data_IF_246378147862
#
_entry.id   IF_246378147862
#
_cell.length_a   1.000
_cell.length_b   1.000
_cell.length_c   1.000
_cell.angle_alpha   90.00
_cell.angle_beta   90.00
_cell.angle_gamma   90.00
#
_symmetry.space_group_name_H-M   'P 1'
#
loop_
_entity.id
_entity.type
_entity.pdbx_description
1 polymer ?
#
# COMPACT_ATOMS: atom_id res chain seq x y z
N UNK A 1 10.18 -2.62 -60.19
CA UNK A 1 11.35 -3.25 -60.88
C UNK A 1 12.36 -3.39 -59.36
N UNK A 2 12.22 -4.49 -58.82
CA UNK A 2 13.45 -5.27 -58.36
C UNK A 2 14.68 -5.18 -57.51
N UNK A 3 15.06 -5.95 -56.42
CA UNK A 3 15.08 -6.78 -55.37
C UNK A 3 15.34 -6.87 -54.52
N UNK A 4 14.71 -6.88 -53.40
CA UNK A 4 15.05 -8.21 -52.35
C UNK A 4 16.42 -8.55 -52.34
N UNK A 5 16.74 -8.51 -51.09
CA UNK A 5 18.14 -8.98 -50.90
C UNK A 5 18.25 -9.28 -49.16
N UNK A 6 17.92 -11.21 -49.46
CA UNK A 6 17.40 -11.40 -47.95
C UNK A 6 19.32 -12.23 -47.30
N UNK A 7 19.40 -12.44 -46.02
CA UNK A 7 20.50 -13.24 -45.28
C UNK A 7 20.11 -13.46 -44.26
N UNK A 8 19.50 -14.51 -44.20
CA UNK A 8 19.73 -15.66 -43.25
C UNK A 8 20.59 -16.23 -41.67
N UNK A 9 19.30 -16.22 -41.17
CA UNK A 9 19.94 -16.95 -40.07
C UNK A 9 20.41 -18.38 -39.79
N UNK A 10 21.03 -18.11 -38.78
CA UNK A 10 22.13 -19.51 -38.59
C UNK A 10 21.96 -20.35 -37.27
N UNK A 11 21.22 -21.19 -37.21
CA UNK A 11 20.82 -22.39 -35.98
C UNK A 11 22.17 -22.60 -35.09
N UNK A 12 22.07 -22.45 -33.48
CA UNK A 12 22.51 -23.89 -32.53
C UNK A 12 22.09 -23.85 -31.53
N UNK A 13 22.22 -25.03 -30.88
CA UNK A 13 20.92 -25.97 -30.16
C UNK A 13 20.64 -25.25 -28.72
N UNK A 14 19.73 -26.35 -28.37
CA UNK A 14 19.37 -26.52 -27.05
C UNK A 14 20.18 -27.19 -26.35
N UNK A 15 19.87 -26.86 -24.39
CA UNK A 15 20.15 -27.91 -23.83
C UNK A 15 19.38 -28.94 -22.97
N UNK A 16 19.35 -29.97 -22.43
CA UNK A 16 18.53 -31.06 -22.89
C UNK A 16 17.74 -31.41 -21.82
N UNK A 17 16.43 -31.79 -22.11
CA UNK A 17 15.38 -32.67 -21.20
C UNK A 17 16.23 -33.75 -20.09
N UNK A 18 15.97 -33.52 -18.96
CA UNK A 18 15.52 -35.11 -18.13
C UNK A 18 14.08 -35.20 -17.56
N UNK A 19 14.26 -36.53 -18.28
CA UNK A 19 13.25 -37.38 -18.02
C UNK A 19 13.36 -38.26 -16.47
N UNK A 20 12.07 -38.32 -15.68
CA UNK A 20 12.40 -38.73 -14.25
C UNK A 20 12.43 -40.07 -14.20
N UNK A 21 12.63 -40.61 -12.88
CA UNK A 21 12.33 -41.69 -12.35
C UNK A 21 11.78 -42.02 -10.74
N UNK A 22 10.32 -42.99 -10.40
CA UNK A 22 10.43 -43.21 -9.05
C UNK A 22 11.29 -43.66 -8.14
N UNK A 23 10.78 -44.02 -6.79
CA UNK A 23 10.89 -44.76 -5.86
C UNK A 23 12.00 -44.94 -4.93
N UNK A 24 12.09 -44.60 -3.53
CA UNK A 24 12.23 -45.43 -2.46
C UNK A 24 11.47 -44.91 -1.07
N UNK A 25 10.66 -44.99 -0.09
CA UNK A 25 10.99 -46.00 0.91
C UNK A 25 11.31 -46.19 2.04
N UNK A 26 10.62 -45.82 2.79
CA UNK A 26 11.12 -46.56 4.30
C UNK A 26 11.23 -45.88 5.90
N UNK A 27 10.62 -46.37 6.72
CA UNK A 27 10.96 -46.62 8.06
C UNK A 27 10.31 -45.10 9.28
N UNK A 28 9.16 -45.14 9.50
CA UNK A 28 9.26 -45.77 11.41
C UNK A 28 10.01 -45.31 12.27
N UNK A 29 9.31 -44.83 13.90
CA UNK A 29 10.13 -44.36 14.77
C UNK A 29 9.13 -43.52 15.16
N UNK A 30 7.94 -44.10 16.23
CA UNK A 30 7.72 -44.78 17.67
C UNK A 30 8.06 -43.64 18.76
N UNK A 31 7.15 -43.83 19.64
CA UNK A 31 6.71 -43.38 20.97
C UNK A 31 7.11 -42.50 21.97
N UNK A 32 6.60 -41.69 22.44
CA UNK A 32 6.41 -41.90 23.99
C UNK A 32 4.74 -40.78 24.43
N UNK A 33 3.95 -40.61 25.31
CA UNK A 33 3.75 -41.35 26.26
C UNK A 33 3.93 -41.10 27.44
N UNK A 34 2.70 -40.47 28.28
CA UNK A 34 2.63 -40.73 29.90
C UNK A 34 0.87 -39.71 29.87
N UNK A 35 0.61 -40.09 30.80
CA UNK A 35 -0.63 -40.49 31.55
C UNK A 35 -0.65 -39.37 32.77
N UNK A 36 -2.03 -38.78 32.95
CA UNK A 36 -2.37 -38.68 34.43
C UNK A 36 -1.38 -38.47 35.50
N UNK A 37 -2.53 -37.26 36.66
CA UNK A 37 -2.82 -37.15 38.11
C UNK A 37 -3.57 -36.85 38.25
N UNK A 38 -4.44 -37.15 39.08
CA UNK A 38 -5.74 -36.84 39.78
C UNK A 38 -5.61 -36.08 41.11
N UNK A 39 -6.56 -35.05 41.60
CA UNK A 39 -7.60 -35.33 42.46
C UNK A 39 -6.46 -35.12 44.47
N UNK A 40 -7.25 -33.75 44.76
CA UNK A 40 -8.02 -33.49 46.07
C UNK A 40 -7.37 -34.20 47.19
N UNK A 41 -7.41 -32.81 47.96
CA UNK A 41 -8.60 -32.72 49.61
C UNK A 41 -8.52 -31.40 50.26
N UNK A 42 -9.22 -30.92 51.34
CA UNK A 42 -9.62 -30.12 51.59
C UNK A 42 -9.23 -29.68 53.26
N UNK A 43 -9.60 -28.19 53.61
CA UNK A 43 -9.65 -27.52 54.77
C UNK A 43 -8.73 -27.40 55.97
N UNK A 44 -8.54 -26.59 56.50
CA UNK A 44 -7.88 -26.17 57.71
C UNK A 44 -7.83 -24.47 57.80
N UNK A 45 -9.21 -24.19 58.82
CA UNK A 45 -9.74 -23.10 59.64
C UNK A 45 -8.73 -21.90 59.69
N UNK A 46 -9.07 -20.83 59.98
CA UNK A 46 -8.71 -19.61 60.45
C UNK A 46 -7.77 -19.10 61.57
N UNK A 47 -7.19 -18.17 60.98
CA UNK A 47 -6.53 -16.82 62.37
C UNK A 47 -6.63 -15.61 61.49
N UNK A 48 -6.98 -14.73 62.29
CA UNK A 48 -6.79 -13.49 62.14
C UNK A 48 -5.86 -12.20 62.50
N UNK A 49 -5.27 -12.30 61.16
CA UNK A 49 -3.62 -11.44 61.47
C UNK A 49 -4.31 -10.32 60.71
N UNK A 50 -4.35 -9.13 61.22
CA UNK A 50 -4.25 -7.91 60.76
C UNK A 50 -2.92 -7.09 60.63
N UNK A 51 -2.19 -7.46 59.44
CA UNK A 51 -1.07 -6.77 59.00
C UNK A 51 -1.56 -5.52 58.32
N UNK A 52 -1.45 -4.56 59.06
CA UNK A 52 -1.64 -2.60 58.35
C UNK A 52 -0.05 -3.02 57.90
N UNK A 53 -0.25 -3.40 55.95
CA UNK A 53 0.65 -3.21 55.56
C UNK A 53 0.39 -1.70 54.53
N UNK A 54 1.40 -0.65 55.56
CA UNK A 54 1.13 0.55 55.32
C UNK A 54 2.39 0.54 53.85
N UNK A 55 1.54 0.03 52.81
CA UNK A 55 2.25 0.64 51.78
C UNK A 55 2.23 1.91 51.07
N UNK A 56 3.80 2.29 51.08
CA UNK A 56 4.62 3.02 50.64
C UNK A 56 4.10 3.71 49.50
N UNK A 57 2.83 4.19 48.39
CA UNK A 57 2.37 4.58 47.65
C UNK A 57 3.75 5.70 46.97
N UNK A 58 4.66 4.98 46.50
CA UNK A 58 5.48 5.60 45.56
C UNK A 58 4.70 6.20 44.50
N UNK A 59 4.56 7.46 44.11
CA UNK A 59 4.02 7.82 42.79
C UNK A 59 4.39 7.05 41.30
N UNK A 60 3.23 6.49 41.11
CA UNK A 60 3.25 5.23 39.86
C UNK A 60 3.60 6.36 38.91
N UNK A 61 5.21 6.76 38.61
CA UNK A 61 6.16 6.74 36.89
C UNK A 61 4.53 6.48 35.94
N UNK A 62 3.93 7.32 35.65
CA UNK A 62 3.40 7.05 34.79
C UNK A 62 4.37 6.80 33.33
N UNK A 63 4.37 5.26 32.68
CA UNK A 63 5.40 5.12 31.69
C UNK A 63 4.72 5.99 30.83
N UNK A 64 5.86 7.25 30.35
CA UNK A 64 6.16 7.70 29.39
C UNK A 64 5.98 6.85 27.93
N UNK A 65 4.81 5.84 28.16
CA UNK A 65 4.80 5.49 26.50
C UNK A 65 5.11 6.09 25.42
N UNK A 66 6.20 6.30 24.93
CA UNK A 66 5.98 6.62 23.56
C UNK A 66 4.80 6.90 22.49
N UNK A 67 4.00 7.50 21.80
CA UNK A 67 3.21 7.05 21.03
C UNK A 67 3.37 5.79 19.75
N UNK A 68 2.96 4.78 19.62
CA UNK A 68 3.62 3.85 18.96
C UNK A 68 3.21 3.78 17.34
N UNK A 69 3.83 3.68 16.46
CA UNK A 69 3.80 4.10 15.13
C UNK A 69 2.34 2.98 14.42
N UNK A 70 1.42 3.50 14.33
CA UNK A 70 -0.09 3.20 13.54
C UNK A 70 -0.19 3.51 12.15
N UNK A 71 -0.97 2.90 11.38
CA UNK A 71 -1.40 2.81 10.04
C UNK A 71 -2.73 2.39 10.32
N UNK A 72 -3.60 3.55 9.58
CA UNK A 72 -4.99 3.79 9.73
C UNK A 72 -5.55 3.41 7.92
N UNK A 73 -5.96 2.71 7.74
CA UNK A 73 -6.91 2.14 6.27
C UNK A 73 -8.30 2.93 5.96
N UNK A 74 -8.22 3.80 5.05
CA UNK A 74 -9.10 4.97 4.48
C UNK A 74 -10.05 4.40 3.46
N UNK A 75 -11.09 4.31 3.16
CA UNK A 75 -12.07 4.21 1.80
C UNK A 75 -12.03 5.15 0.99
N UNK A 76 -11.40 5.36 0.18
CA UNK A 76 -10.76 6.57 -0.52
C UNK A 76 -11.83 6.35 -2.10
N UNK A 77 -12.91 5.62 -1.90
CA UNK A 77 -13.44 5.69 -3.69
C UNK A 77 -14.08 4.50 -3.62
N UNK A 78 -14.76 3.94 -4.65
CA UNK A 78 -15.44 2.78 -5.26
C UNK A 78 -15.34 3.24 -6.56
N UNK A 79 -14.53 1.46 -7.07
CA UNK A 79 -13.98 2.10 -8.94
C UNK A 79 -15.07 0.57 -9.23
N UNK A 80 -15.71 0.64 -10.78
CA UNK A 80 -16.02 -0.69 -10.98
C UNK A 80 -15.21 -0.25 -12.48
N UNK A 81 -13.90 -0.78 -12.82
CA UNK A 81 -13.85 -0.94 -14.26
C UNK A 81 -14.71 -1.77 -15.24
N UNK A 82 -15.13 -0.84 -16.04
CA UNK A 82 -16.13 -2.10 -17.34
C UNK A 82 -15.79 -2.97 -17.85
N UNK A 83 -14.13 -2.80 -18.40
CA UNK A 83 -13.30 -3.77 -18.80
C UNK A 83 -11.73 -4.14 -18.57
N UNK A 84 -11.59 -5.01 -17.88
CA UNK A 84 -10.95 -5.11 -17.03
C UNK A 84 -9.54 -5.67 -17.89
N UNK A 85 -9.27 -5.69 -19.19
CA UNK A 85 -8.11 -5.34 -19.98
C UNK A 85 -7.34 -3.84 -20.39
N UNK A 86 -7.98 -3.37 -19.91
CA UNK A 86 -7.75 -1.75 -19.33
C UNK A 86 -6.39 -1.76 -18.26
N UNK A 87 -6.57 -2.80 -17.04
CA UNK A 87 -5.26 -3.43 -16.70
C UNK A 87 -4.70 -4.18 -16.68
N UNK A 88 -5.20 -5.54 -17.67
CA UNK A 88 -4.86 -6.67 -18.04
C UNK A 88 -4.65 -7.03 -19.46
N UNK A 89 -3.74 -5.78 -20.32
CA UNK A 89 -3.46 -5.56 -21.93
C UNK A 89 -3.69 -7.29 -22.49
N UNK A 90 -4.86 -7.56 -23.49
CA UNK A 90 -4.51 -8.99 -24.22
C UNK A 90 -5.11 -10.28 -23.25
N UNK A 91 -5.38 -9.84 -22.03
CA UNK A 91 -6.33 -10.58 -21.25
C UNK A 91 -7.69 -10.10 -20.79
N UNK A 92 -8.48 -11.07 -20.22
CA UNK A 92 -9.87 -10.11 -19.71
C UNK A 92 -10.78 -9.35 -20.29
N UNK A 93 -10.58 -9.62 -21.88
CA UNK A 93 -11.55 -8.69 -22.48
C UNK A 93 -12.55 -8.66 -22.09
N UNK A 94 -13.39 -7.09 -22.18
CA UNK A 94 -14.90 -7.19 -21.91
C UNK A 94 -15.58 -7.50 -20.31
N UNK A 95 -14.23 -8.12 -19.35
CA UNK A 95 -14.86 -8.42 -18.37
C UNK A 95 -15.09 -7.06 -17.23
N UNK A 96 -16.35 -6.99 -16.69
CA UNK A 96 -16.14 -5.76 -15.50
C UNK A 96 -15.76 -6.67 -14.23
N UNK A 97 -14.79 -5.70 -13.33
CA UNK A 97 -14.54 -6.01 -12.20
C UNK A 97 -14.71 -4.51 -11.23
N UNK A 98 -14.81 -5.00 -10.07
CA UNK A 98 -14.95 -4.46 -9.09
C UNK A 98 -13.72 -3.87 -7.97
N UNK A 99 -13.14 -2.85 -7.87
CA UNK A 99 -12.02 -2.64 -7.19
C UNK A 99 -12.35 -1.24 -6.28
N UNK A 100 -11.49 -0.72 -6.04
CA UNK A 100 -11.34 0.44 -4.61
C UNK A 100 -10.55 1.21 -4.69
N UNK A 101 -10.59 2.40 -3.89
CA UNK A 101 -9.40 3.14 -3.97
C UNK A 101 -8.95 3.40 -2.38
N UNK A 102 -8.17 3.51 -1.87
CA UNK A 102 -7.69 3.08 -0.41
C UNK A 102 -6.69 4.14 0.00
N UNK A 103 -6.76 5.01 0.95
CA UNK A 103 -5.78 6.18 1.43
C UNK A 103 -5.68 5.19 2.99
N UNK A 104 -4.17 6.10 3.39
CA UNK A 104 -3.39 5.55 4.76
C UNK A 104 -3.09 6.65 5.57
N UNK A 105 -3.42 6.88 6.51
CA UNK A 105 -2.80 7.79 7.77
C UNK A 105 -1.74 7.04 8.42
N UNK A 106 -0.67 7.22 8.52
CA UNK A 106 0.34 6.60 8.88
C UNK A 106 0.97 7.92 10.11
N UNK A 107 0.19 7.70 11.69
CA UNK A 107 0.04 8.21 12.57
C UNK A 107 1.84 7.68 13.28
N UNK A 108 3.14 8.81 12.85
CA UNK A 108 4.09 8.23 13.41
C UNK A 108 4.65 9.24 14.90
N UNK A 109 5.03 8.76 15.89
CA UNK A 109 5.25 9.69 16.67
C UNK A 109 6.23 10.85 16.70
N UNK A 110 6.72 11.06 15.35
CA UNK A 110 7.37 12.21 14.96
C UNK A 110 6.97 13.10 14.08
N UNK A 111 5.49 12.72 14.09
CA UNK A 111 4.16 13.46 12.67
C UNK A 111 3.46 12.36 12.16
N UNK A 112 2.78 12.89 11.06
CA UNK A 112 1.38 12.56 10.29
C UNK A 112 1.93 12.29 9.30
N UNK A 113 2.05 11.29 8.03
CA UNK A 113 2.30 11.11 7.16
C UNK A 113 0.59 10.59 6.40
N UNK A 114 -0.15 11.73 5.53
CA UNK A 114 -1.05 10.83 4.49
C UNK A 114 -0.71 10.60 3.50
N UNK A 115 -0.89 9.06 3.13
CA UNK A 115 -0.92 8.44 1.77
C UNK A 115 -1.82 8.14 0.86
N UNK A 116 -1.69 8.74 -0.46
CA UNK A 116 -2.59 9.24 -1.41
C UNK A 116 -4.37 10.33 -0.49
N UNK A 117 -4.76 10.37 -1.88
CA UNK A 117 -6.15 10.89 -1.51
C UNK A 117 -7.44 10.68 -1.74
N UNK A 118 -7.34 10.05 -2.58
CA UNK A 118 -8.69 9.13 -3.17
C UNK A 118 -8.71 10.17 -4.46
N UNK A 119 -10.32 9.56 -4.54
CA UNK A 119 -11.30 9.96 -5.30
C UNK A 119 -11.98 11.70 -4.68
N UNK A 120 -11.92 12.63 -5.71
CA UNK A 120 -12.76 13.87 -4.75
C UNK A 120 -13.89 13.55 -4.54
N UNK A 121 -13.87 13.83 -3.12
CA UNK A 121 -15.18 13.52 -2.49
C UNK A 121 -16.58 14.50 -2.88
N UNK A 122 -16.92 15.37 -3.85
CA UNK A 122 -17.66 16.03 -4.39
C UNK A 122 -18.30 15.20 -5.27
N UNK A 123 -17.64 14.36 -6.00
CA UNK A 123 -18.41 12.92 -6.51
C UNK A 123 -19.52 12.21 -6.35
N UNK A 124 -19.28 11.90 -4.94
CA UNK A 124 -20.28 11.71 -3.81
C UNK A 124 -20.92 9.94 -4.40
N UNK A 125 -21.74 9.26 -3.96
CA UNK A 125 -22.32 7.92 -3.59
C UNK A 125 -22.87 7.68 -5.17
N UNK A 126 -23.36 7.90 -6.28
CA UNK A 126 -23.84 8.06 -7.65
C UNK A 126 -22.72 7.76 -8.17
N UNK A 127 -23.08 6.42 -9.01
CA UNK A 127 -21.51 6.12 -9.90
C UNK A 127 -21.70 7.01 -10.85
N UNK A 128 -20.08 7.79 -11.87
CA UNK A 128 -20.06 8.33 -12.75
C UNK A 128 -18.99 7.60 -13.61
N UNK A 129 -19.50 7.50 -14.42
CA UNK A 129 -18.84 7.11 -15.89
C UNK A 129 -17.27 8.04 -16.28
N UNK A 130 -16.58 7.26 -16.49
CA UNK A 130 -15.27 7.93 -17.25
C UNK A 130 -14.20 7.31 -17.89
N UNK A 131 -13.02 8.18 -18.34
CA UNK A 131 -12.24 7.13 -19.37
C UNK A 131 -12.81 6.70 -20.33
N UNK A 132 -13.95 7.33 -21.19
CA UNK A 132 -15.08 7.02 -22.56
C UNK A 132 -15.63 5.64 -22.10
N UNK A 133 -15.82 5.57 -20.82
CA UNK A 133 -16.30 4.00 -20.23
C UNK A 133 -15.77 3.22 -19.78
N UNK A 134 -14.52 3.41 -19.59
CA UNK A 134 -13.79 2.32 -18.75
C UNK A 134 -14.07 2.25 -17.31
N UNK A 135 -14.42 3.06 -16.92
CA UNK A 135 -14.27 3.15 -15.44
C UNK A 135 -16.26 3.69 -14.80
N UNK A 136 -16.49 2.93 -13.76
CA UNK A 136 -17.43 4.05 -13.42
C UNK A 136 -16.83 4.46 -11.48
N UNK A 137 -16.98 5.37 -11.05
CA UNK A 137 -16.47 5.50 -10.10
C UNK A 137 -17.70 6.39 -9.17
N UNK A 138 -17.29 6.03 -7.45
CA UNK A 138 -18.07 7.02 -6.60
C UNK A 138 -17.44 6.80 -5.39
N UNK A 139 -17.93 7.91 -4.67
CA UNK A 139 -17.91 8.11 -2.88
C UNK A 139 -18.66 7.77 -2.03
N UNK A 140 -18.50 6.49 -1.92
CA UNK A 140 -19.16 6.54 -0.38
C UNK A 140 -18.78 7.34 1.11
N UNK A 141 -17.77 7.07 1.31
CA UNK A 141 -17.26 7.32 2.70
C UNK A 141 -16.15 8.52 2.69
N UNK A 142 -16.03 10.23 2.44
CA UNK A 142 -15.52 10.65 2.25
C UNK A 142 -14.23 10.39 3.11
N UNK A 143 -13.51 11.62 2.64
CA UNK A 143 -11.74 10.86 3.19
C UNK A 143 -12.13 12.20 4.34
N UNK A 144 -12.43 13.51 4.36
CA UNK A 144 -12.73 14.35 5.85
C UNK A 144 -12.97 14.09 6.61
N UNK A 145 -14.59 13.28 6.67
CA UNK A 145 -15.01 12.63 7.93
C UNK A 145 -14.59 11.22 8.47
N UNK A 146 -13.35 10.51 7.90
CA UNK A 146 -13.13 9.30 8.54
C UNK A 146 -11.43 9.73 9.07
N UNK A 147 -10.97 10.72 8.63
CA UNK A 147 -9.99 11.32 9.67
C UNK A 147 -10.66 11.86 10.75
N UNK A 148 -11.49 13.03 10.57
CA UNK A 148 -12.41 13.60 11.89
C UNK A 148 -12.54 12.23 12.90
N UNK A 149 -12.72 11.25 12.38
CA UNK A 149 -13.49 10.10 13.39
C UNK A 149 -12.08 9.51 14.05
N UNK A 150 -11.25 9.53 13.09
CA UNK A 150 -10.29 9.25 14.17
C UNK A 150 -9.32 10.34 15.14
N UNK A 151 -9.89 11.35 14.91
CA UNK A 151 -9.05 12.89 15.67
C UNK A 151 -8.40 13.43 14.94
N UNK A 152 -8.45 13.48 14.06
CA UNK A 152 -7.45 13.67 12.53
C UNK A 152 -7.57 15.17 12.06
N UNK A 153 -7.25 16.25 11.90
CA UNK A 153 -7.73 17.43 10.84
C UNK A 153 -6.20 17.86 9.68
N UNK A 154 -6.80 17.99 8.63
CA UNK A 154 -5.81 18.25 7.83
C UNK A 154 -4.68 19.18 8.34
N UNK A 155 -4.80 20.51 8.82
CA UNK A 155 -3.86 21.00 9.46
C UNK A 155 -3.01 20.32 10.23
N UNK A 156 -3.28 18.87 10.74
CA UNK A 156 -2.52 18.13 11.49
C UNK A 156 -1.64 17.07 10.74
N UNK A 157 -1.74 17.19 9.34
CA UNK A 157 -0.96 16.73 8.12
C UNK A 157 0.91 17.16 8.27
N UNK A 158 1.35 16.49 8.38
CA UNK A 158 2.90 17.59 8.52
C UNK A 158 2.98 16.68 7.15
N UNK A 159 2.97 15.79 6.62
CA UNK A 159 3.31 15.11 5.32
C UNK A 159 2.16 14.35 4.70
N UNK A 160 2.14 15.00 3.38
CA UNK A 160 1.66 14.10 2.31
C UNK A 160 2.56 13.53 1.27
N UNK A 161 2.01 13.02 0.75
CA UNK A 161 2.47 12.18 -0.55
C UNK A 161 1.41 10.95 -0.96
N UNK A 162 2.16 11.32 -1.93
CA UNK A 162 1.01 10.58 -3.27
C UNK A 162 2.15 9.26 -3.98
N UNK A 163 1.39 8.29 -4.06
CA UNK A 163 1.81 6.92 -5.27
C UNK A 163 2.38 7.76 -6.25
N UNK A 164 1.58 8.76 -7.10
CA UNK A 164 1.21 9.41 -8.29
C UNK A 164 0.43 10.69 -8.36
N UNK A 165 0.08 11.34 -9.14
CA UNK A 165 -0.96 12.47 -9.28
C UNK A 165 -1.62 12.20 -10.28
N UNK A 166 -1.87 10.91 -10.44
CA UNK A 166 -3.44 10.43 -11.26
C UNK A 166 -4.63 11.14 -10.14
N UNK A 167 -5.84 11.68 -11.34
CA UNK A 167 -7.01 11.52 -10.15
C UNK A 167 -7.27 11.36 -8.67
N UNK A 168 -7.80 10.13 -9.04
CA UNK A 168 -8.18 9.03 -8.53
C UNK A 168 -7.02 8.98 -6.92
N UNK A 169 -5.90 9.54 -6.84
CA UNK A 169 -4.55 9.45 -5.72
C UNK A 169 -5.05 10.82 -5.50
N UNK A 170 -5.27 11.91 -5.98
CA UNK A 170 -4.92 13.51 -5.87
C UNK A 170 -6.11 13.63 -4.94
N UNK A 171 -7.65 13.35 -5.42
CA UNK A 171 -8.97 14.35 -5.44
C UNK A 171 -9.09 14.97 -4.37
N UNK A 172 -8.47 14.90 -3.36
CA UNK A 172 -8.53 15.62 -1.62
C UNK A 172 -7.49 16.25 -1.42
N UNK A 173 -6.10 16.10 -2.61
CA UNK A 173 -5.07 16.84 -2.22
C UNK A 173 -4.99 18.15 -2.17
N UNK A 174 -6.07 18.73 -2.41
CA UNK A 174 -6.19 20.54 -2.19
C UNK A 174 -6.51 20.86 -0.48
N UNK A 175 -7.32 19.89 0.06
CA UNK A 175 -7.09 20.02 1.76
C UNK A 175 -5.98 19.70 2.38
N UNK A 176 -5.02 19.49 1.83
CA UNK A 176 -3.54 19.09 2.47
C UNK A 176 -2.58 20.28 2.44
N UNK A 177 -3.11 21.24 1.64
CA UNK A 177 -2.33 22.54 1.53
C UNK A 177 -1.25 23.07 2.46
N UNK A 178 -1.34 22.84 3.31
CA UNK A 178 -0.34 23.25 4.82
C UNK A 178 0.96 22.15 4.47
N UNK A 179 0.42 21.06 4.45
CA UNK A 179 1.58 19.96 4.64
C UNK A 179 2.83 20.02 3.56
N UNK A 180 3.80 19.10 4.16
CA UNK A 180 5.26 19.26 3.10
C UNK A 180 4.89 18.19 2.40
N UNK A 181 5.06 18.33 0.60
CA UNK A 181 4.51 17.34 -0.04
C UNK A 181 5.57 16.75 -0.29
N UNK A 182 5.83 15.53 -0.20
CA UNK A 182 6.92 14.07 -0.33
C UNK A 182 6.54 13.44 -1.79
N UNK A 183 7.80 13.77 -2.75
CA UNK A 183 7.27 13.89 -4.04
C UNK A 183 8.63 13.56 -5.34
N UNK A 184 8.45 12.45 -5.90
CA UNK A 184 10.03 12.19 -6.85
C UNK A 184 10.43 13.23 -7.61
N UNK A 185 11.24 13.61 -8.10
CA UNK A 185 11.85 14.39 -9.01
C UNK A 185 11.20 14.03 -10.50
N UNK A 186 10.38 13.37 -10.86
CA UNK A 186 10.20 12.91 -12.29
C UNK A 186 8.85 13.24 -12.12
N UNK A 187 8.20 12.74 -10.61
CA UNK A 187 6.87 13.38 -10.70
C UNK A 187 6.38 14.81 -10.39
N UNK A 188 7.39 15.17 -9.83
CA UNK A 188 7.33 16.86 -9.35
C UNK A 188 6.81 17.67 -10.64
N UNK A 189 7.84 16.88 -11.59
CA UNK A 189 8.23 17.39 -13.10
C UNK A 189 7.12 17.31 -14.43
N UNK A 190 6.46 16.49 -13.73
CA UNK A 190 5.31 16.12 -14.70
C UNK A 190 4.30 16.98 -13.88
N UNK A 191 4.17 16.72 -13.05
CA UNK A 191 3.10 17.34 -12.24
C UNK A 191 2.60 18.87 -12.23
N UNK A 192 3.64 19.24 -12.06
CA UNK A 192 4.09 21.04 -12.18
C UNK A 192 4.93 21.59 -12.87
N UNK A 193 5.12 20.30 -13.71
CA UNK A 193 5.57 20.94 -15.24
C UNK A 193 4.35 22.01 -16.39
N UNK A 194 4.72 21.94 -17.66
CA UNK A 194 3.88 23.07 -18.35
C UNK A 194 2.56 22.45 -18.82
N UNK A 195 2.47 20.60 -18.91
CA UNK A 195 1.42 20.13 -19.69
C UNK A 195 1.40 18.73 -18.71
N UNK A 196 0.60 19.08 -17.74
CA UNK A 196 0.44 17.62 -16.38
C UNK A 196 -0.43 16.48 -17.08
N UNK A 197 -1.65 17.16 -17.84
CA UNK A 197 -2.42 15.94 -18.43
C UNK A 197 -2.10 15.40 -19.59
N UNK A 198 -0.61 15.20 -19.73
CA UNK A 198 0.27 14.54 -21.14
C UNK A 198 0.02 12.94 -19.84
N UNK A 199 0.59 13.16 -18.88
CA UNK A 199 0.46 12.29 -17.65
C UNK A 199 -0.64 11.76 -16.97
N UNK A 200 -1.79 11.78 -17.47
CA UNK A 200 -2.94 11.65 -16.90
C UNK A 200 -3.49 12.53 -15.80
N UNK A 201 -2.64 13.87 -15.37
CA UNK A 201 -3.18 14.65 -13.79
C UNK A 201 -4.15 15.39 -14.08
N UNK A 202 -5.12 15.82 -13.52
CA UNK A 202 -5.81 17.25 -12.93
C UNK A 202 -5.04 17.83 -12.79
N UNK A 203 -4.30 18.98 -12.97
CA UNK A 203 -3.97 19.94 -11.42
C UNK A 203 -4.70 20.72 -11.06
N UNK A 204 -5.80 20.77 -11.10
CA UNK A 204 -7.02 21.34 -10.31
C UNK A 204 -7.53 20.13 -8.88
N UNK A 205 -6.84 18.94 -9.20
CA UNK A 205 -6.72 18.31 -7.71
C UNK A 205 -6.06 18.61 -6.75
N UNK A 206 -4.85 19.34 -7.21
CA UNK A 206 -3.93 19.60 -6.48
C UNK A 206 -3.50 21.02 -6.62
N UNK A 207 -4.25 21.91 -7.19
CA UNK A 207 -4.00 23.29 -7.29
C UNK A 207 -3.78 24.04 -6.07
N UNK A 208 -3.88 23.38 -4.73
CA UNK A 208 -3.81 23.95 -3.11
C UNK A 208 -2.06 23.77 -2.66
N UNK A 209 -1.85 22.77 -3.54
CA UNK A 209 -0.56 22.13 -3.19
C UNK A 209 0.61 23.36 -3.54
N UNK A 210 1.72 23.47 -2.89
CA UNK A 210 2.31 24.41 -3.38
C UNK A 210 3.94 23.62 -3.60
N UNK A 211 4.51 23.56 -4.59
CA UNK A 211 5.50 23.58 -5.03
C UNK A 211 6.55 23.95 -4.36
N UNK A 212 6.68 25.27 -3.36
CA UNK A 212 7.75 25.78 -2.86
C UNK A 212 7.97 24.58 -1.41
N UNK A 213 7.02 23.99 -0.93
CA UNK A 213 6.10 23.36 -0.03
C UNK A 213 6.72 21.80 -0.81
N UNK A 214 7.44 21.47 -1.80
CA UNK A 214 7.20 20.32 -2.04
C UNK A 214 9.21 20.04 -1.95
N UNK A 215 8.93 18.90 -0.78
CA UNK A 215 10.31 18.25 -0.75
C UNK A 215 10.54 17.25 -1.97
N UNK A 216 11.04 17.90 -3.08
CA UNK A 216 11.75 17.17 -4.12
C UNK A 216 12.53 15.43 -4.02
N UNK A 217 12.45 14.57 -3.99
CA UNK A 217 13.02 13.33 -3.56
C UNK A 217 13.98 12.75 -4.73
N UNK A 218 14.98 12.29 -4.27
CA UNK A 218 16.05 11.71 -5.35
C UNK A 218 16.29 10.28 -4.98
N UNK A 219 15.48 9.38 -4.92
CA UNK A 219 15.59 7.86 -5.05
C UNK A 219 14.77 7.77 -3.44
N UNK A 220 15.27 6.78 -2.42
CA UNK A 220 14.84 6.19 -1.44
C UNK A 220 14.79 7.20 -0.36
N UNK A 221 13.50 7.69 0.39
CA UNK A 221 13.78 8.53 1.58
C UNK A 221 13.20 8.37 2.71
N UNK A 222 13.46 8.37 3.77
CA UNK A 222 13.30 7.90 5.15
C UNK A 222 12.35 9.24 5.52
N UNK A 223 11.25 9.13 6.04
CA UNK A 223 10.02 10.47 6.05
C UNK A 223 10.89 10.79 7.34
N UNK A 224 10.88 9.79 8.35
CA UNK A 224 11.05 10.68 9.89
C UNK A 224 12.69 9.99 10.62
N UNK A 225 13.62 9.35 9.78
CA UNK A 225 14.89 9.54 10.03
C UNK A 225 15.12 8.14 10.80
N UNK A 226 13.98 7.14 11.33
CA UNK A 226 14.40 5.75 11.78
C UNK A 226 14.47 4.92 11.13
N UNK A 227 13.92 5.12 9.65
CA UNK A 227 13.85 3.40 9.00
C UNK A 227 12.56 3.03 8.61
N UNK A 228 11.39 3.60 9.72
CA UNK A 228 10.43 2.81 9.50
C UNK A 228 9.49 3.06 8.74
N UNK A 229 9.04 4.05 8.33
CA UNK A 229 8.62 4.87 6.90
C UNK A 229 9.62 5.23 5.97
N UNK A 230 9.28 4.50 5.03
CA UNK A 230 10.34 4.95 3.87
C UNK A 230 9.82 5.26 2.00
N UNK A 231 9.56 6.03 2.09
CA UNK A 231 9.31 6.50 0.13
C UNK A 231 10.29 5.48 -0.84
N UNK A 232 9.83 4.89 -1.24
CA UNK A 232 10.81 4.11 -2.17
C UNK A 232 10.35 4.31 -3.83
N UNK A 233 11.40 4.59 -4.96
CA UNK A 233 11.11 4.65 -6.27
C UNK A 233 10.39 3.71 -6.75
N UNK A 234 9.60 3.63 -7.68
CA UNK A 234 8.99 2.90 -8.13
C UNK A 234 8.49 3.16 -9.74
N UNK A 235 8.97 3.97 -10.68
CA UNK A 235 8.98 4.66 -11.66
C UNK A 235 8.20 3.95 -12.75
N UNK A 236 7.48 4.28 -13.65
CA UNK A 236 6.83 3.39 -14.88
C UNK A 236 5.39 3.58 -14.66
N UNK A 237 4.29 3.69 -14.18
CA UNK A 237 3.42 3.67 -14.03
C UNK A 237 2.96 5.17 -14.46
N UNK A 238 3.52 5.70 -13.55
CA UNK A 238 3.31 7.49 -13.83
C UNK A 238 4.99 8.15 -13.66
N UNK A 239 5.75 9.22 -14.07
CA UNK A 239 7.20 8.88 -14.25
C UNK A 239 7.87 9.25 -13.48
N UNK A 240 7.14 9.27 -11.93
CA UNK A 240 8.54 9.38 -10.70
C UNK A 240 7.23 8.43 -9.54
N UNK A 241 6.22 7.65 -10.09
CA UNK A 241 6.03 7.05 -9.01
C UNK A 241 6.24 6.11 -8.33
N UNK A 242 5.81 5.96 -6.78
CA UNK A 242 6.16 5.90 -4.97
C UNK A 242 5.87 4.79 -5.08
N UNK A 243 6.12 4.10 -3.98
CA UNK A 243 5.68 3.04 -2.66
C UNK A 243 5.83 3.57 -1.27
N UNK A 244 5.18 3.08 -0.90
CA UNK A 244 5.41 3.38 0.76
C UNK A 244 5.32 1.83 1.82
N UNK A 245 6.99 1.52 2.64
CA UNK A 245 7.51 0.87 3.16
C UNK A 245 7.06 0.92 4.76
N UNK A 246 6.22 0.66 5.32
CA UNK A 246 6.43 0.54 6.94
C UNK A 246 6.68 -0.58 8.13
N UNK A 247 7.40 -0.37 8.76
CA UNK A 247 7.96 -1.58 9.34
C UNK A 247 6.87 -0.93 11.35
N UNK A 248 6.03 -1.88 11.47
CA UNK A 248 5.03 -2.36 12.19
C UNK A 248 5.57 -2.95 13.28
N UNK A 249 5.45 -2.69 14.98
CA UNK A 249 5.87 -3.70 15.27
C UNK A 249 5.02 -5.10 15.66
N UNK A 250 4.10 -4.98 15.40
CA UNK A 250 2.79 -6.21 16.03
C UNK A 250 2.59 -7.04 14.30
N UNK A 251 1.88 -5.91 13.67
CA UNK A 251 1.78 -6.87 12.23
C UNK A 251 2.88 -6.42 11.14
N UNK A 252 4.32 -6.50 11.38
CA UNK A 252 5.50 -6.63 10.89
C UNK A 252 5.28 -5.58 9.38
N UNK A 253 6.48 -6.08 8.44
CA UNK A 253 6.61 -4.64 7.42
C UNK A 253 5.75 -4.79 6.65
N UNK A 254 5.20 -3.93 5.88
CA UNK A 254 4.43 -3.65 4.94
C UNK A 254 4.86 -2.68 3.90
N UNK A 255 4.45 -2.99 2.83
CA UNK A 255 4.28 -2.04 1.50
C UNK A 255 3.09 -1.65 0.74
N UNK A 256 2.77 -0.15 0.79
CA UNK A 256 1.50 -0.04 0.02
C UNK A 256 2.18 0.17 -1.29
N UNK A 257 1.46 -0.20 -2.31
CA UNK A 257 1.88 -0.33 -3.74
C UNK A 257 1.41 1.05 -4.67
N UNK A 258 0.61 1.78 -3.96
CA UNK A 258 0.06 2.82 -5.08
C UNK A 258 -0.12 1.74 -6.03
N UNK A 259 0.01 2.47 -7.65
CA UNK A 259 -0.54 1.31 -9.02
C UNK A 259 0.72 1.06 -9.24
N UNK A 260 2.00 -0.02 -8.51
CA UNK A 260 2.77 -0.98 -8.82
C UNK A 260 1.75 -1.85 -9.45
N UNK A 261 0.96 -2.60 -8.58
CA UNK A 261 0.03 -3.41 -9.52
C UNK A 261 -1.78 -2.64 -8.39
N UNK A 262 -2.64 -3.69 -9.77
CA UNK A 262 -3.54 -2.80 -9.19
C UNK A 262 -4.78 -3.74 -8.41
N UNK A 263 -4.04 -5.20 -8.51
CA UNK A 263 -5.02 -6.19 -7.87
C UNK A 263 -4.04 -7.35 -7.92
N UNK A 264 -4.17 -8.64 -6.81
CA UNK A 264 -3.74 -9.28 -6.78
C UNK A 264 -3.66 -10.94 -7.89
N UNK A 265 -4.16 -10.74 -8.73
CA UNK A 265 -4.18 -11.56 -10.23
C UNK A 265 -3.44 -10.59 -11.15
N UNK A 266 -3.44 -9.25 -10.96
CA UNK A 266 -2.54 -8.03 -12.16
C UNK A 266 -1.06 -8.54 -11.30
N UNK A 267 -1.06 -8.69 -10.12
CA UNK A 267 0.30 -8.67 -9.80
C UNK A 267 0.88 -10.35 -9.97
N UNK A 268 0.01 -11.45 -9.84
CA UNK A 268 0.37 -12.86 -10.09
C UNK A 268 1.20 -12.86 -11.57
N UNK A 269 0.17 -12.15 -12.59
CA UNK A 269 0.61 -12.22 -13.96
C UNK A 269 1.58 -11.00 -14.70
N UNK A 270 1.76 -10.34 -13.46
CA UNK A 270 2.62 -8.91 -13.45
C UNK A 270 2.17 -8.36 -14.68
N UNK A 271 1.10 -7.90 -14.78
CA UNK A 271 0.44 -7.07 -16.01
C UNK A 271 0.64 -5.58 -16.07
N UNK A 272 0.54 -5.32 -17.07
CA UNK A 272 1.15 -3.50 -16.84
C UNK A 272 -0.21 -2.52 -17.30
N UNK A 273 -0.90 -1.72 -17.18
CA UNK A 273 -1.98 -1.55 -17.28
C UNK A 273 -1.78 -0.54 -19.04
N UNK A 274 -2.46 -0.18 -19.54
CA UNK A 274 -2.76 0.12 -21.16
C UNK A 274 -2.56 1.86 -20.93
N UNK A 275 -2.45 2.09 -19.89
CA UNK A 275 -2.64 3.93 -19.40
C UNK A 275 -1.09 3.66 -18.65
N UNK A 276 0.43 3.62 -19.22
CA UNK A 276 0.86 3.39 -18.34
C UNK A 276 2.50 4.61 -19.27
N UNK A 277 3.36 5.16 -18.26
CA UNK A 277 3.97 6.17 -18.82
C UNK A 277 5.53 5.20 -19.68
N UNK A 278 6.00 4.47 -18.79
CA UNK A 278 6.98 3.53 -19.48
C UNK A 278 6.74 1.82 -18.43
N UNK A 279 6.65 0.75 -19.66
CA UNK A 279 6.28 -0.28 -19.59
C UNK A 279 7.31 -0.96 -19.11
N UNK A 280 8.53 -0.94 -19.49
CA UNK A 280 9.87 -1.09 -19.14
C UNK A 280 10.58 -0.77 -18.17
N UNK A 281 10.24 0.14 -17.51
CA UNK A 281 10.60 0.91 -16.08
C UNK A 281 9.53 0.21 -15.39
N UNK A 282 8.11 -0.06 -15.32
CA UNK A 282 7.04 -0.81 -14.47
C UNK A 282 7.55 -2.00 -14.20
N UNK A 283 8.09 -2.95 -15.38
CA UNK A 283 8.77 -4.36 -14.98
C UNK A 283 9.70 -4.24 -14.17
N UNK A 284 10.75 -2.98 -14.67
CA UNK A 284 11.83 -3.31 -13.36
C UNK A 284 11.59 -2.94 -12.20
N UNK A 285 10.54 -1.97 -12.14
CA UNK A 285 10.29 -1.83 -10.46
C UNK A 285 9.83 -2.22 -9.83
N UNK A 286 8.37 -3.67 -10.43
CA UNK A 286 7.73 -4.51 -9.88
C UNK A 286 9.18 -5.60 -9.57
N UNK A 287 10.02 -6.03 -10.51
CA UNK A 287 11.19 -6.71 -10.26
C UNK A 287 11.89 -6.15 -9.14
N UNK A 288 12.20 -5.21 -8.60
CA UNK A 288 12.79 -4.30 -7.47
C UNK A 288 11.89 -4.22 -6.08
N UNK A 289 10.92 -3.93 -6.29
CA UNK A 289 9.74 -3.95 -5.24
C UNK A 289 9.39 -5.24 -4.50
N UNK A 290 9.39 -6.91 -5.61
CA UNK A 290 9.52 -7.82 -5.21
C UNK A 290 10.38 -8.54 -4.58
N UNK A 291 11.55 -7.72 -5.12
CA UNK A 291 12.96 -8.47 -4.41
C UNK A 291 13.50 -7.77 -3.20
N UNK A 292 12.78 -6.97 -2.87
CA UNK A 292 12.47 -6.02 -1.50
C UNK A 292 11.66 -6.69 -0.41
N UNK A 293 10.15 -6.57 -0.68
CA UNK A 293 8.95 -8.03 -0.16
C UNK A 293 10.06 -9.04 0.71
N UNK A 294 10.53 -9.90 -0.67
CA UNK A 294 11.44 -11.34 -0.33
C UNK A 294 12.37 -10.66 0.65
N UNK A 295 13.13 -9.78 0.89
CA UNK A 295 14.64 -9.31 1.31
C UNK A 295 13.96 -8.39 3.13
N UNK A 296 12.91 -8.19 2.67
CA UNK A 296 12.49 -7.60 4.34
C UNK A 296 11.06 -9.08 4.84
N UNK A 297 11.11 -9.51 4.12
CA UNK A 297 9.41 -10.30 4.92
C UNK A 297 8.42 -9.43 4.80
N UNK A 298 8.50 -8.61 3.98
CA UNK A 298 7.43 -7.41 3.92
C UNK A 298 6.02 -8.26 2.88
N UNK A 299 4.86 -7.48 3.73
CA UNK A 299 3.65 -7.62 2.59
C UNK A 299 3.50 -6.67 2.13
N UNK A 300 2.76 -6.91 0.81
CA UNK A 300 2.14 -6.09 -0.15
C UNK A 300 0.69 -5.47 0.16
N UNK A 301 0.33 -4.20 0.16
CA UNK A 301 -1.39 -4.25 0.41
C UNK A 301 -1.52 -3.23 -1.19
N UNK A 302 -2.37 -3.86 -1.59
CA UNK A 302 -2.45 -3.28 -3.48
C UNK A 302 -3.36 -2.48 -2.97
N UNK A 303 -3.80 -1.15 -2.95
CA UNK A 303 -4.38 -0.20 -3.03
C UNK A 303 -5.43 -0.17 -3.84
N UNK A 304 -5.82 -1.09 -4.88
CA UNK A 304 -7.02 -0.97 -5.13
C UNK A 304 -7.28 -2.23 -5.72
N UNK A 305 -7.23 -3.57 -4.67
CA UNK A 305 -7.82 -4.54 -4.72
C UNK A 305 -8.95 -4.48 -3.83
N UNK A 306 -10.28 -4.92 -4.14
CA UNK A 306 -11.23 -4.64 -3.42
C UNK A 306 -11.26 -5.66 -2.50
N UNK A 307 -10.93 -7.03 -2.62
CA UNK A 307 -11.05 -7.93 -1.98
C UNK A 307 -9.59 -7.75 -0.80
N UNK A 308 -8.67 -7.67 -1.33
CA UNK A 308 -7.73 -7.15 0.19
C UNK A 308 -8.05 -6.21 0.90
N UNK A 309 -8.00 -5.00 0.56
CA UNK A 309 -8.38 -3.91 1.08
C UNK A 309 -9.70 -4.10 2.40
N UNK A 310 -10.81 -4.80 1.50
CA UNK A 310 -11.92 -5.17 2.38
C UNK A 310 -12.00 -6.19 3.89
N UNK A 311 -11.16 -6.86 4.03
CA UNK A 311 -10.57 -7.60 4.85
C UNK A 311 -9.59 -7.14 5.77
N UNK A 312 -9.33 -6.11 5.65
CA UNK A 312 -8.31 -4.86 6.58
C UNK A 312 -9.29 -4.44 7.52
N UNK A 313 -9.00 -4.26 8.58
CA UNK A 313 -9.01 -3.30 9.40
C UNK A 313 -8.70 -1.67 9.09
N UNK A 314 -10.22 -1.15 8.80
CA UNK A 314 -10.35 0.23 8.56
C UNK A 314 -10.54 1.02 9.95
N UNK A 315 -9.87 2.42 9.61
CA UNK A 315 -10.48 3.18 10.84
C UNK A 315 -11.72 3.03 11.14
N UNK A 316 -11.93 3.46 12.61
CA UNK A 316 -11.50 3.42 13.12
C UNK A 316 -9.85 2.87 14.26
N UNK A 317 -9.92 1.45 13.22
CA UNK A 317 -9.31 0.78 13.96
C UNK A 317 -7.79 0.59 13.27
N UNK A 318 -6.64 0.23 13.44
CA UNK A 318 -5.73 0.70 12.94
C UNK A 318 -4.32 -0.87 13.01
N UNK A 319 -3.48 -0.84 12.34
CA UNK A 319 -2.53 -1.72 12.42
C UNK A 319 -0.94 -0.83 13.35
N UNK A 320 -0.41 -1.94 13.99
CA UNK A 320 0.58 -1.14 14.62
C UNK A 320 1.82 -2.06 14.92
#
# INVERSE_FOLDING_TARGET
MTGIGVMRWAHDPGPPRFSGMFNLGFHLGRHLGRELLQIVSRAGATLAGALLVIGCTGPSKTANTTPALRVYVLECGNVTINDLSLLTPGEDEGTAKKLTNSCFLIDHPKGKLLWDTGIDDRLGPEPVTVFNGGFDLSVTKPLLPQLEEIGVTPDEVDFLALSHFHDDHSGNANHFGGATLLIQRAEFDAAFGPNPELYGFDAKSYAELSAERARVLEGEHDVFGDGRVRILPAPGHSPGHQVLFIELEQTGPVVLSGDLYHFTGARERRTVPSFNADEAATRASMMAIESFLEARGATLWIQHDFEQISSLRHAPAYYD
#
